data_IF_081755529167
#
_entry.id   IF_081755529167
#
_cell.length_a   1.000
_cell.length_b   1.000
_cell.length_c   1.000
_cell.angle_alpha   90.00
_cell.angle_beta   90.00
_cell.angle_gamma   90.00
#
_symmetry.space_group_name_H-M   'P 1'
#
loop_
_entity.id
_entity.type
_entity.pdbx_description
1 polymer ?
#
# COMPACT_ATOMS: atom_id res chain seq x y z
N UNK A 1 22.98 -19.87 53.05
CA UNK A 1 22.88 -21.13 51.98
C UNK A 1 21.85 -21.28 50.76
N UNK A 2 22.16 -21.12 49.41
CA UNK A 2 23.65 -21.20 48.96
C UNK A 2 23.53 -20.14 47.65
N UNK A 3 25.03 -20.05 47.11
CA UNK A 3 25.39 -19.19 46.56
C UNK A 3 25.43 -19.97 45.14
N UNK A 4 24.74 -18.99 44.19
CA UNK A 4 25.31 -19.86 42.61
C UNK A 4 26.04 -19.31 42.38
N UNK A 5 26.85 -19.18 42.15
CA UNK A 5 27.98 -19.09 41.06
C UNK A 5 27.91 -19.48 40.01
N UNK A 6 27.71 -18.96 38.72
CA UNK A 6 27.98 -19.01 37.28
C UNK A 6 29.10 -18.19 36.62
N UNK A 7 30.16 -18.98 36.41
CA UNK A 7 31.26 -18.29 36.01
C UNK A 7 31.66 -19.08 35.02
N UNK A 8 32.24 -18.48 33.78
CA UNK A 8 32.83 -18.88 32.39
C UNK A 8 32.02 -18.89 31.03
N UNK A 9 32.21 -18.50 30.14
CA UNK A 9 33.30 -18.11 29.17
C UNK A 9 33.01 -17.14 27.73
N UNK A 10 33.99 -16.04 27.80
CA UNK A 10 33.58 -15.42 27.01
C UNK A 10 34.27 -16.17 25.76
N UNK A 11 33.42 -16.00 24.57
CA UNK A 11 33.99 -15.97 23.13
C UNK A 11 33.91 -14.53 22.04
N UNK A 12 34.87 -14.16 22.60
CA UNK A 12 35.16 -13.36 21.39
C UNK A 12 35.29 -13.76 20.27
N UNK A 13 34.48 -13.29 19.30
CA UNK A 13 34.63 -13.96 17.25
C UNK A 13 35.00 -12.26 17.28
N UNK A 14 36.00 -12.43 16.31
CA UNK A 14 37.15 -11.56 15.62
C UNK A 14 36.14 -11.03 14.60
N UNK A 15 35.97 -9.66 14.55
CA UNK A 15 35.57 -9.15 13.30
C UNK A 15 36.78 -9.37 12.11
N UNK A 16 35.74 -10.20 10.92
CA UNK A 16 36.13 -10.31 9.40
C UNK A 16 35.52 -9.22 8.86
N UNK A 17 35.87 -7.81 8.83
CA UNK A 17 35.09 -6.60 7.76
C UNK A 17 35.99 -7.35 6.17
N UNK A 18 34.81 -8.04 5.46
CA UNK A 18 34.94 -7.30 3.79
C UNK A 18 34.49 -6.45 3.43
N UNK A 19 35.67 -5.65 2.92
CA UNK A 19 35.43 -4.11 2.29
C UNK A 19 34.91 -3.97 0.80
N UNK A 20 34.31 -3.04 0.65
CA UNK A 20 33.66 -2.14 -0.39
C UNK A 20 34.60 -2.18 -1.44
N UNK A 21 33.80 -2.70 -2.64
CA UNK A 21 34.32 -2.76 -4.06
C UNK A 21 32.89 -1.75 -4.93
N UNK A 22 33.14 -0.96 -5.40
CA UNK A 22 32.23 -0.48 -5.96
C UNK A 22 32.84 0.44 -7.32
N UNK A 23 32.39 0.02 -8.21
CA UNK A 23 32.63 0.33 -9.75
C UNK A 23 31.65 1.51 -10.07
N UNK A 24 32.35 2.51 -10.05
CA UNK A 24 31.47 3.51 -10.99
C UNK A 24 31.86 3.10 -12.75
N UNK A 25 31.32 3.85 -13.55
CA UNK A 25 30.63 4.57 -14.05
C UNK A 25 29.53 4.74 -15.11
N UNK A 26 28.73 5.46 -15.88
CA UNK A 26 28.57 5.85 -16.95
C UNK A 26 28.19 5.32 -18.33
N UNK A 27 26.71 5.57 -18.85
CA UNK A 27 26.88 5.61 -20.25
C UNK A 27 25.05 6.41 -20.07
N UNK A 28 25.41 8.43 -20.13
CA UNK A 28 24.32 8.66 -20.75
C UNK A 28 24.20 8.79 -22.24
N UNK A 29 22.69 8.68 -22.52
CA UNK A 29 22.45 9.11 -24.12
C UNK A 29 21.63 10.06 -24.44
N UNK A 30 21.60 11.49 -24.52
CA UNK A 30 20.79 12.41 -24.26
C UNK A 30 20.66 12.27 -25.76
N UNK A 31 19.44 13.21 -25.98
CA UNK A 31 18.88 14.12 -27.05
C UNK A 31 18.16 13.36 -28.05
N UNK A 32 16.96 13.23 -28.78
CA UNK A 32 16.47 15.36 -29.00
C UNK A 32 14.95 15.25 -28.20
N UNK A 33 14.53 16.51 -27.79
CA UNK A 33 13.28 17.13 -27.88
C UNK A 33 12.87 17.65 -29.24
N UNK A 34 11.34 17.67 -29.18
CA UNK A 34 10.58 18.45 -30.30
C UNK A 34 9.57 17.28 -31.05
N UNK A 35 8.53 17.54 -31.44
CA UNK A 35 7.59 18.93 -31.94
C UNK A 35 5.98 18.58 -31.72
N UNK A 36 5.93 19.72 -31.70
CA UNK A 36 4.14 19.87 -31.40
C UNK A 36 3.44 20.14 -32.60
N UNK A 37 2.44 19.20 -32.78
CA UNK A 37 1.59 19.25 -33.95
C UNK A 37 0.07 19.79 -33.43
N UNK A 38 -0.74 20.67 -33.05
CA UNK A 38 -1.94 21.25 -33.53
C UNK A 38 -2.54 20.72 -34.17
N UNK A 39 -3.65 19.77 -34.31
CA UNK A 39 -5.03 20.44 -35.57
C UNK A 39 -6.49 20.26 -34.75
N UNK A 40 -7.36 21.38 -34.41
CA UNK A 40 -8.51 21.61 -34.77
C UNK A 40 -9.09 21.01 -35.05
N UNK A 41 -10.62 21.32 -34.65
CA UNK A 41 -11.90 21.53 -35.24
C UNK A 41 -12.37 20.03 -35.49
N UNK A 42 -14.06 19.84 -35.15
CA UNK A 42 -14.77 20.77 -35.39
C UNK A 42 -16.36 20.23 -34.41
N UNK A 43 -16.72 21.66 -34.00
CA UNK A 43 -18.70 21.68 -33.76
C UNK A 43 -19.26 20.70 -33.37
N UNK A 44 -20.36 20.77 -32.69
CA UNK A 44 -21.52 22.08 -32.75
C UNK A 44 -22.60 21.84 -31.61
N UNK A 45 -23.53 22.09 -30.61
CA UNK A 45 -24.73 22.93 -30.84
C UNK A 45 -25.08 22.86 -29.73
N UNK A 46 -25.60 24.12 -29.36
CA UNK A 46 -26.60 25.00 -28.63
C UNK A 46 -25.99 25.75 -27.78
N UNK A 47 -26.02 26.53 -27.42
CA UNK A 47 -26.51 28.22 -26.04
C UNK A 47 -27.90 28.22 -26.10
N UNK A 48 -28.19 28.06 -24.87
CA UNK A 48 -29.53 28.57 -24.89
C UNK A 48 -28.79 29.61 -23.71
N UNK A 49 -29.66 31.24 -24.22
CA UNK A 49 -29.62 32.10 -23.55
C UNK A 49 -30.53 32.44 -22.51
N UNK A 50 -30.64 32.35 -21.14
CA UNK A 50 -31.60 33.15 -20.56
C UNK A 50 -31.12 34.44 -19.71
N UNK A 51 -31.20 35.50 -19.89
CA UNK A 51 -30.32 36.78 -19.70
C UNK A 51 -31.58 37.21 -18.14
N UNK A 52 -30.95 37.82 -17.70
CA UNK A 52 -31.32 38.84 -16.55
C UNK A 52 -31.80 38.39 -15.02
N UNK A 53 -30.79 38.48 -14.49
CA UNK A 53 -30.47 39.32 -13.42
C UNK A 53 -31.59 39.99 -11.99
N UNK A 54 -31.41 40.43 -10.86
CA UNK A 54 -30.64 39.92 -9.79
C UNK A 54 -31.16 40.08 -7.88
N UNK A 55 -30.54 38.59 -7.51
CA UNK A 55 -31.01 39.47 -5.99
C UNK A 55 -30.23 38.59 -5.20
N UNK A 56 -29.25 39.65 -4.51
CA UNK A 56 -28.50 40.23 -3.43
C UNK A 56 -29.24 39.12 -2.36
N UNK A 57 -28.70 37.80 -1.94
CA UNK A 57 -28.18 37.73 -0.39
C UNK A 57 -27.01 37.58 -0.41
N UNK A 58 -26.00 37.86 0.72
CA UNK A 58 -24.79 37.81 1.68
C UNK A 58 -24.69 36.15 1.85
N UNK A 59 -24.42 35.04 1.49
CA UNK A 59 -24.92 34.00 2.34
C UNK A 59 -23.15 33.92 2.54
N UNK A 60 -22.55 34.09 3.80
CA UNK A 60 -21.28 33.77 4.20
C UNK A 60 -20.49 32.41 4.24
N UNK A 61 -20.34 32.27 2.86
CA UNK A 61 -19.54 31.03 2.52
C UNK A 61 -17.74 31.15 3.94
N UNK A 62 -18.56 30.28 4.77
CA UNK A 62 -17.42 29.53 5.98
C UNK A 62 -17.02 28.46 5.18
N UNK A 63 -15.67 28.20 4.49
CA UNK A 63 -14.36 27.80 3.95
C UNK A 63 -14.39 26.98 5.71
N UNK A 64 -15.56 26.01 6.05
CA UNK A 64 -14.78 25.01 6.83
C UNK A 64 -15.38 23.44 6.03
N UNK A 65 -14.50 23.54 5.32
CA UNK A 65 -14.55 21.79 4.66
C UNK A 65 -14.36 20.86 5.67
N UNK A 66 -16.03 20.65 6.17
CA UNK A 66 -16.55 19.95 6.44
C UNK A 66 -16.48 18.48 5.54
N UNK A 67 -14.86 17.57 5.51
CA UNK A 67 -14.79 16.22 5.03
C UNK A 67 -15.87 15.21 6.00
N UNK A 68 -16.73 14.89 4.98
CA UNK A 68 -17.90 14.06 5.36
C UNK A 68 -16.85 13.00 5.89
N UNK A 69 -16.55 12.43 6.50
CA UNK A 69 -16.40 11.28 7.32
C UNK A 69 -16.55 10.19 7.44
N UNK A 70 -17.72 10.76 6.88
CA UNK A 70 -19.03 9.14 7.56
C UNK A 70 -19.08 8.08 6.02
N UNK A 71 -18.50 8.59 4.72
CA UNK A 71 -18.28 7.61 3.70
C UNK A 71 -16.84 6.92 3.18
N UNK A 72 -16.35 6.25 3.97
CA UNK A 72 -14.88 5.76 4.11
C UNK A 72 -15.04 4.15 3.38
N UNK A 73 -13.96 3.73 3.26
CA UNK A 73 -13.80 1.77 3.10
C UNK A 73 -14.05 1.35 4.14
N UNK A 74 -13.98 1.68 5.64
CA UNK A 74 -14.06 0.86 6.90
C UNK A 74 -16.00 1.13 7.01
N UNK A 75 -16.87 1.52 6.63
CA UNK A 75 -18.07 2.46 6.73
C UNK A 75 -19.03 1.97 5.89
N UNK A 76 -18.60 2.02 4.50
CA UNK A 76 -19.05 1.51 3.36
C UNK A 76 -18.78 0.74 2.70
N UNK A 77 -17.71 0.17 2.92
CA UNK A 77 -17.83 -1.67 1.94
C UNK A 77 -17.78 -2.98 2.80
N UNK A 78 -18.26 -3.80 2.19
CA UNK A 78 -18.12 -5.28 2.68
C UNK A 78 -16.91 -5.53 2.56
N UNK A 79 -15.59 -4.79 3.76
CA UNK A 79 -14.52 -5.37 3.40
C UNK A 79 -13.96 -6.77 4.26
N UNK A 80 -14.61 -6.98 5.18
CA UNK A 80 -14.34 -8.46 5.94
C UNK A 80 -14.69 -9.57 4.51
N UNK A 81 -13.57 -10.72 4.52
CA UNK A 81 -13.60 -11.45 3.79
C UNK A 81 -12.24 -11.98 3.47
N UNK A 82 -11.83 -13.19 3.07
CA UNK A 82 -10.69 -13.63 2.33
C UNK A 82 -10.50 -13.02 1.04
N UNK A 83 -8.99 -12.60 1.05
CA UNK A 83 -8.66 -12.16 -0.10
C UNK A 83 -7.11 -12.62 -0.40
N UNK A 84 -6.98 -12.93 -1.63
CA UNK A 84 -5.64 -13.67 -2.68
C UNK A 84 -4.99 -13.00 -3.65
N UNK A 85 -3.75 -13.62 -3.57
CA UNK A 85 -2.62 -12.76 -4.87
C UNK A 85 -1.48 -13.39 -4.89
N UNK A 86 -0.77 -13.12 -6.14
CA UNK A 86 0.54 -13.87 -5.88
C UNK A 86 1.12 -12.25 -5.95
N UNK A 87 2.08 -12.07 -4.93
CA UNK A 87 3.11 -10.39 -4.60
C UNK A 87 4.55 -10.81 -5.10
N UNK A 88 4.90 -10.03 -5.55
CA UNK A 88 6.53 -9.70 -6.45
C UNK A 88 7.43 -10.23 -5.59
N UNK A 89 8.66 -11.11 -5.66
CA UNK A 89 9.68 -11.69 -4.48
C UNK A 89 11.01 -11.39 -4.92
N UNK A 90 11.67 -10.97 -4.33
CA UNK A 90 12.97 -10.39 -4.80
C UNK A 90 14.08 -11.60 -4.55
N UNK A 91 13.76 -12.54 -4.49
CA UNK A 91 14.45 -13.38 -4.28
C UNK A 91 14.15 -15.37 -4.68
N UNK A 92 12.35 -15.13 -5.13
CA UNK A 92 11.72 -16.48 -5.37
C UNK A 92 10.90 -15.84 -6.40
N UNK A 93 10.05 -16.90 -7.21
CA UNK A 93 9.31 -16.57 -8.20
C UNK A 93 7.96 -15.87 -8.00
N UNK A 94 7.33 -15.52 -6.89
CA UNK A 94 6.04 -15.15 -6.04
C UNK A 94 5.89 -15.52 -4.94
N UNK A 95 5.32 -14.75 -4.02
CA UNK A 95 4.57 -15.26 -2.98
C UNK A 95 2.94 -14.90 -2.67
N UNK A 96 2.49 -16.25 -2.55
CA UNK A 96 0.92 -16.46 -2.53
C UNK A 96 0.58 -16.26 -1.33
N UNK A 97 -0.46 -14.80 -1.35
CA UNK A 97 -0.83 -14.51 -0.22
C UNK A 97 -2.00 -14.63 0.01
N UNK A 98 -2.58 -14.98 0.97
CA UNK A 98 -4.03 -15.05 1.38
C UNK A 98 -4.04 -14.26 3.39
N UNK A 99 -5.51 -13.45 2.86
CA UNK A 99 -5.67 -12.62 4.24
C UNK A 99 -7.33 -13.01 4.44
N UNK A 100 -7.48 -13.14 5.23
CA UNK A 100 -8.78 -12.83 5.76
C UNK A 100 -9.21 -12.17 6.82
N UNK A 101 -9.60 -10.94 6.76
CA UNK A 101 -9.87 -9.97 7.92
C UNK A 101 -11.56 -10.25 7.85
N UNK A 102 -12.33 -10.64 9.44
CA UNK A 102 -13.15 -10.39 9.90
C UNK A 102 -13.34 -9.29 10.59
N UNK A 103 -14.99 -8.96 11.06
CA UNK A 103 -15.26 -7.98 11.50
C UNK A 103 -15.29 -8.05 12.65
N UNK A 104 -15.12 -8.86 13.75
CA UNK A 104 -14.46 -8.63 14.97
C UNK A 104 -13.06 -7.56 14.84
N UNK A 105 -12.33 -7.45 14.11
CA UNK A 105 -10.59 -6.65 14.13
C UNK A 105 -9.81 -7.50 13.69
N UNK A 106 -10.19 -8.94 13.92
CA UNK A 106 -9.33 -10.03 13.39
C UNK A 106 -8.67 -10.07 11.81
N UNK A 107 -7.65 -10.51 12.14
CA UNK A 107 -6.81 -11.20 10.93
C UNK A 107 -6.52 -12.60 11.01
N UNK A 108 -6.31 -13.36 9.84
CA UNK A 108 -5.53 -14.51 9.38
C UNK A 108 -4.59 -14.03 8.22
N UNK A 109 -3.52 -14.14 8.46
CA UNK A 109 -2.07 -14.21 6.68
C UNK A 109 -1.74 -15.09 7.12
N UNK A 110 -2.15 -15.86 5.53
CA UNK A 110 -0.82 -16.81 5.34
C UNK A 110 -0.11 -16.70 4.22
N UNK A 111 1.35 -16.99 3.68
CA UNK A 111 1.96 -16.62 2.98
C UNK A 111 2.89 -18.31 2.77
N UNK A 112 2.89 -17.98 1.08
CA UNK A 112 3.88 -19.42 0.71
C UNK A 112 4.44 -18.80 0.03
N UNK A 113 6.03 -18.86 -0.02
CA UNK A 113 7.26 -17.86 -0.66
C UNK A 113 7.87 -19.72 -1.82
N UNK A 114 7.36 -19.26 -3.33
CA UNK A 114 7.33 -20.42 -4.23
C UNK A 114 9.08 -20.50 -4.10
N UNK A 115 9.03 -22.07 -4.85
CA UNK A 115 10.35 -22.60 -4.33
C UNK A 115 10.42 -22.36 -3.49
N UNK A 116 10.55 -22.01 -2.51
CA UNK A 116 11.64 -22.35 -1.25
C UNK A 116 10.49 -23.61 0.00
N UNK A 117 11.35 -24.78 0.43
CA UNK A 117 10.90 -25.60 0.85
C UNK A 117 10.60 -25.47 2.32
N UNK A 118 10.81 -24.44 3.49
CA UNK A 118 10.34 -24.22 4.05
C UNK A 118 9.74 -22.99 4.28
N UNK A 119 9.30 -22.49 2.79
CA UNK A 119 8.43 -21.22 2.45
C UNK A 119 7.12 -21.03 3.52
N UNK A 120 6.63 -21.74 3.97
CA UNK A 120 5.47 -21.47 4.57
C UNK A 120 4.93 -20.95 5.63
N UNK A 121 4.28 -19.39 5.80
CA UNK A 121 4.21 -18.74 6.99
C UNK A 121 2.60 -18.54 7.39
N UNK A 122 2.29 -18.56 8.59
CA UNK A 122 1.30 -18.41 9.07
C UNK A 122 0.72 -17.44 10.10
N UNK A 123 0.38 -16.77 10.30
CA UNK A 123 -0.04 -15.14 11.86
C UNK A 123 -1.25 -15.24 11.60
N UNK A 124 -1.58 -14.94 12.80
CA UNK A 124 -3.27 -14.68 13.42
C UNK A 124 -3.00 -13.29 14.32
N UNK A 125 -3.74 -12.29 14.36
CA UNK A 125 -3.82 -11.11 15.45
C UNK A 125 -4.94 -10.35 15.09
N UNK A 126 -4.61 -8.93 15.73
CA UNK A 126 -5.91 -7.73 15.30
C UNK A 126 -5.39 -6.76 14.14
N UNK A 127 -5.98 -6.38 13.65
CA UNK A 127 -5.76 -5.31 12.27
C UNK A 127 -6.41 -3.60 13.00
N UNK A 128 -5.61 -2.85 12.42
CA UNK A 128 -6.61 -1.40 13.25
C UNK A 128 -6.52 -0.48 11.63
N UNK A 129 -7.64 0.53 11.84
CA UNK A 129 -7.89 1.35 10.54
C UNK A 129 -7.47 2.61 11.04
N UNK A 130 -6.67 3.35 10.00
CA UNK A 130 -6.27 4.15 9.80
C UNK A 130 -7.50 5.70 10.25
N UNK A 131 -7.24 6.94 10.12
CA UNK A 131 -8.12 7.84 10.74
C UNK A 131 -8.95 8.26 9.51
N UNK A 132 -8.62 7.76 8.19
CA UNK A 132 -9.83 8.24 7.65
C UNK A 132 -10.27 6.41 7.23
N UNK A 133 -10.30 6.03 7.71
CA UNK A 133 -11.13 4.26 7.19
C UNK A 133 -10.52 3.51 6.29
N UNK A 134 -9.78 3.89 5.58
CA UNK A 134 -8.84 3.47 4.17
C UNK A 134 -7.95 2.74 4.22
N UNK A 135 -7.41 2.55 4.98
CA UNK A 135 -5.94 1.16 5.37
C UNK A 135 -5.97 0.39 6.66
N UNK A 136 -5.49 -0.59 6.64
CA UNK A 136 -5.87 -1.47 7.75
C UNK A 136 -4.18 -2.04 7.72
N UNK A 137 -3.92 -1.79 8.71
CA UNK A 137 -2.53 -2.37 9.26
C UNK A 137 -2.62 -3.65 10.09
N UNK A 138 -1.85 -4.72 9.92
CA UNK A 138 -2.38 -6.20 10.47
C UNK A 138 -0.84 -5.91 11.75
N UNK A 139 -1.86 -5.89 13.27
CA UNK A 139 -0.39 -5.71 13.98
C UNK A 139 0.30 -6.66 14.41
N UNK A 140 1.79 -6.34 14.88
CA UNK A 140 2.82 -7.49 15.13
C UNK A 140 3.35 -8.58 13.83
N UNK A 141 2.69 -7.99 12.50
CA UNK A 141 3.44 -7.99 11.58
C UNK A 141 4.86 -6.90 11.51
N UNK A 142 5.82 -7.89 10.80
CA UNK A 142 6.47 -6.83 9.96
C UNK A 142 6.47 -5.89 8.82
N UNK A 143 7.19 -4.73 8.71
CA UNK A 143 6.69 -3.69 7.89
C UNK A 143 7.37 -4.67 6.76
N UNK A 144 6.60 -4.32 5.31
CA UNK A 144 5.25 -3.81 5.48
C UNK A 144 4.12 -4.51 5.45
N UNK A 145 2.87 -3.93 6.16
CA UNK A 145 2.21 -4.87 7.11
C UNK A 145 0.59 -3.91 6.64
N UNK A 146 0.66 -2.70 5.56
CA UNK A 146 -0.28 -2.37 5.64
C UNK A 146 -1.05 -1.88 3.84
N UNK A 147 -2.46 -2.37 4.16
CA UNK A 147 -3.22 -2.34 3.14
C UNK A 147 -4.21 -1.34 2.96
N UNK A 148 -4.76 -1.11 1.48
CA UNK A 148 -5.50 0.00 1.28
C UNK A 148 -6.41 -0.84 0.98
N UNK A 149 -7.79 -0.47 1.85
CA UNK A 149 -9.00 -1.18 1.35
C UNK A 149 -9.58 -0.71 0.33
N UNK A 150 -10.19 -1.34 -0.68
CA UNK A 150 -10.85 -0.93 -2.17
C UNK A 150 -12.06 -2.06 -2.04
N UNK A 151 -13.47 -1.68 -3.01
CA UNK A 151 -14.07 -2.72 -3.34
C UNK A 151 -13.42 -3.79 -3.65
N UNK A 152 -13.86 -4.94 -3.10
CA UNK A 152 -12.92 -6.58 -3.59
C UNK A 152 -11.90 -6.38 -3.59
N UNK A 153 -11.17 -5.62 -2.90
CA UNK A 153 -9.52 -5.51 -2.85
C UNK A 153 -8.95 -4.88 -2.04
N UNK A 154 -7.87 -5.41 -1.64
CA UNK A 154 -6.62 -5.36 -1.16
C UNK A 154 -5.51 -4.55 -1.59
N UNK A 155 -4.71 -3.57 -1.62
CA UNK A 155 -3.52 -3.10 -2.13
C UNK A 155 -2.65 -2.66 -1.55
N UNK A 156 -1.66 -4.09 -1.15
CA UNK A 156 -0.60 -3.73 -0.34
C UNK A 156 0.42 -2.40 -0.53
N UNK A 157 0.51 -1.93 0.44
CA UNK A 157 1.26 -0.39 0.33
C UNK A 157 2.89 -0.94 0.70
N UNK A 158 3.71 -0.03 0.14
CA UNK A 158 5.24 -0.03 0.45
C UNK A 158 5.53 0.62 1.94
N UNK A 159 6.74 0.68 2.15
CA UNK A 159 7.36 0.79 3.28
C UNK A 159 7.35 2.05 4.06
N UNK A 160 6.65 2.98 3.23
CA UNK A 160 6.36 4.36 3.62
C UNK A 160 4.83 4.81 4.01
N UNK A 161 4.03 3.45 3.72
CA UNK A 161 2.49 3.27 3.68
C UNK A 161 2.06 3.87 2.27
N UNK A 162 2.55 4.09 1.64
CA UNK A 162 1.89 4.69 0.24
C UNK A 162 1.97 3.59 -0.93
N UNK A 163 0.93 4.02 -2.00
CA UNK A 163 0.56 2.99 -2.63
C UNK A 163 1.40 2.94 -3.81
N UNK A 164 1.69 1.38 -4.50
CA UNK A 164 2.75 1.25 -5.60
C UNK A 164 1.82 2.09 -6.68
N UNK A 165 2.81 2.16 -7.43
CA UNK A 165 2.80 3.06 -8.62
C UNK A 165 3.36 2.53 -10.49
N UNK A 166 2.50 2.74 -11.18
CA UNK A 166 2.98 2.51 -11.87
C UNK A 166 2.33 1.43 -12.80
N UNK A 167 3.42 0.18 -13.73
CA UNK A 167 3.05 -0.88 -14.17
C UNK A 167 2.92 -1.87 -13.29
N UNK A 168 3.95 -1.93 -12.24
CA UNK A 168 3.92 -2.86 -10.85
C UNK A 168 2.40 -2.51 -10.06
N UNK A 169 1.66 -2.09 -9.67
CA UNK A 169 1.00 -1.71 -9.12
C UNK A 169 -0.29 -2.83 -9.18
N UNK A 170 -0.76 -3.74 -10.15
CA UNK A 170 -1.42 -4.24 -10.54
C UNK A 170 -1.17 -5.72 -9.62
N UNK A 171 0.10 -5.84 -9.66
CA UNK A 171 0.87 -7.23 -8.54
C UNK A 171 0.63 -6.68 -7.07
N UNK A 172 0.51 -6.16 -6.51
CA UNK A 172 0.56 -5.64 -5.34
C UNK A 172 -1.34 -5.96 -4.70
N UNK A 173 -2.32 -6.53 -5.94
CA UNK A 173 -3.54 -6.41 -5.07
C UNK A 173 -4.27 -7.94 -4.92
N UNK A 174 -4.58 -8.09 -3.93
CA UNK A 174 -5.22 -9.19 -3.19
C UNK A 174 -6.72 -9.01 -3.86
N UNK A 175 -7.11 -10.14 -4.11
CA UNK A 175 -8.58 -9.76 -4.88
C UNK A 175 -9.57 -10.86 -3.91
N UNK A 176 -10.91 -10.24 -3.22
CA UNK A 176 -11.49 -11.27 -2.84
C UNK A 176 -12.18 -12.10 -3.68
N UNK A 177 -12.12 -13.07 -2.49
CA UNK A 177 -12.62 -14.50 -3.16
C UNK A 177 -14.23 -14.72 -2.90
#
# INVERSE_FOLDING_TARGET
MKKTMLALTGAVIILAGCQDEKPAETSAVEVPQATETEVTTSADVTTETIDTLPVEEEQVITEETFVDSEHNAQSALDWNGTYKGTLPCADCAGIDMTITLNQDGTYVLEESYQDKEDGQSKSEGQFTWDANGSIVTLTNEDAPNQYFVGENVLMKLDMNGEKVTGDLAPLYNLTKQ
#
